data_IF_462592975139
#
_entry.id   IF_462592975139
#
_cell.length_a   1.000
_cell.length_b   1.000
_cell.length_c   1.000
_cell.angle_alpha   90.00
_cell.angle_beta   90.00
_cell.angle_gamma   90.00
#
_symmetry.space_group_name_H-M   'P 1'
#
loop_
_entity.id
_entity.type
_entity.pdbx_description
1 polymer ?
#
# COMPACT_ATOMS: atom_id res chain seq x y z
N UNK A 1 -12.83 -7.21 -0.31
CA UNK A 1 -12.55 -8.23 -1.67
C UNK A 1 -11.92 -7.37 -3.01
N UNK A 2 -10.90 -7.76 -3.48
CA UNK A 2 -10.04 -7.00 -4.63
C UNK A 2 -10.95 -6.65 -5.61
N UNK A 3 -10.94 -5.67 -6.02
CA UNK A 3 -11.62 -4.95 -7.22
C UNK A 3 -11.12 -4.47 -8.08
N UNK A 4 -11.62 -4.59 -9.24
CA UNK A 4 -11.10 -3.99 -10.91
C UNK A 4 -12.20 -3.01 -11.15
N UNK A 5 -11.96 -1.69 -11.06
CA UNK A 5 -13.16 -0.88 -11.49
C UNK A 5 -12.31 -0.46 -13.09
N UNK A 6 -13.44 -0.64 -14.27
CA UNK A 6 -13.46 -0.30 -15.51
C UNK A 6 -14.36 1.23 -15.87
N UNK A 7 -14.42 2.08 -17.01
CA UNK A 7 -15.28 2.88 -17.40
C UNK A 7 -16.54 2.01 -17.91
N UNK A 8 -16.10 0.70 -17.75
CA UNK A 8 -17.56 -0.24 -18.53
C UNK A 8 -18.31 -0.82 -17.24
N UNK A 9 -17.47 -1.18 -16.04
CA UNK A 9 -18.28 -1.10 -14.64
C UNK A 9 -17.10 -2.23 -13.66
N UNK A 10 -17.69 -2.32 -12.32
CA UNK A 10 -17.00 -3.35 -11.52
C UNK A 10 -16.72 -4.96 -11.68
N UNK A 11 -15.83 -4.85 -11.62
CA UNK A 11 -15.90 -6.71 -11.11
C UNK A 11 -14.65 -6.93 -10.15
N UNK A 12 -14.91 -8.27 -9.47
CA UNK A 12 -14.36 -8.91 -8.17
C UNK A 12 -13.28 -9.73 -9.13
N UNK A 13 -12.08 -9.79 -8.53
CA UNK A 13 -10.51 -10.67 -8.58
C UNK A 13 -11.53 -12.29 -9.65
N UNK A 14 -12.25 -12.68 -8.59
CA UNK A 14 -13.19 -13.76 -8.85
C UNK A 14 -14.25 -13.99 -9.65
N UNK A 15 -14.55 -12.79 -10.44
CA UNK A 15 -15.49 -12.40 -11.38
C UNK A 15 -14.69 -13.24 -12.90
N UNK A 16 -13.24 -13.16 -12.73
CA UNK A 16 -12.54 -13.82 -14.06
C UNK A 16 -13.12 -15.29 -14.51
N UNK A 17 -13.47 -15.44 -15.79
CA UNK A 17 -13.76 -16.53 -16.25
C UNK A 17 -12.63 -17.87 -16.09
N UNK A 18 -11.38 -17.79 -15.95
CA UNK A 18 -10.24 -18.67 -16.00
C UNK A 18 -9.54 -17.69 -14.86
N UNK A 19 -9.34 -18.93 -13.93
CA UNK A 19 -8.54 -18.67 -12.23
C UNK A 19 -7.22 -19.91 -12.34
N UNK A 20 -6.23 -19.55 -12.37
CA UNK A 20 -5.31 -20.50 -12.01
C UNK A 20 -4.46 -20.18 -10.99
N UNK A 21 -3.92 -20.55 -10.04
CA UNK A 21 -2.96 -20.81 -9.13
C UNK A 21 -1.59 -22.07 -9.51
N UNK A 22 -0.27 -21.11 -9.43
CA UNK A 22 0.87 -21.58 -9.04
C UNK A 22 1.62 -21.71 -8.28
N UNK A 23 2.33 -22.64 -7.60
CA UNK A 23 3.76 -22.08 -6.81
C UNK A 23 4.75 -21.59 -7.24
N UNK A 24 4.98 -20.35 -6.21
CA UNK A 24 5.94 -19.27 -7.13
C UNK A 24 7.20 -19.36 -5.62
N UNK A 25 8.47 -19.27 -6.57
CA UNK A 25 10.17 -19.77 -5.74
C UNK A 25 10.59 -18.16 -6.48
N UNK A 26 11.05 -17.55 -6.08
CA UNK A 26 12.19 -16.88 -6.47
C UNK A 26 13.45 -16.39 -5.11
N UNK A 27 14.81 -17.14 -5.71
CA UNK A 27 15.69 -16.76 -4.68
C UNK A 27 15.47 -18.11 -3.55
N UNK A 28 15.41 -17.29 -2.47
CA UNK A 28 15.23 -18.53 -0.81
C UNK A 28 13.39 -17.67 -0.37
N UNK A 29 12.97 -17.33 -1.80
CA UNK A 29 11.72 -16.66 -0.96
C UNK A 29 10.31 -18.14 -1.93
N UNK A 30 9.13 -18.29 -1.21
CA UNK A 30 8.63 -18.57 -1.58
C UNK A 30 6.83 -18.19 -1.57
N UNK A 31 6.14 -18.46 -2.99
CA UNK A 31 4.63 -17.87 -2.77
C UNK A 31 3.76 -18.55 -3.75
N UNK A 32 2.73 -18.05 -4.07
CA UNK A 32 1.32 -18.33 -4.76
C UNK A 32 1.79 -17.13 -6.05
N UNK A 33 1.66 -17.49 -7.23
CA UNK A 33 1.15 -16.78 -8.67
C UNK A 33 -0.02 -17.48 -8.50
N UNK A 34 -0.88 -15.98 -8.81
CA UNK A 34 -2.57 -16.26 -9.44
C UNK A 34 -2.46 -15.59 -10.90
N UNK A 35 -3.23 -16.18 -11.80
CA UNK A 35 -3.97 -15.83 -12.94
C UNK A 35 -5.01 -15.60 -12.74
N UNK A 36 -5.64 -14.73 -13.56
CA UNK A 36 -6.82 -14.14 -13.56
C UNK A 36 -6.98 -13.86 -15.04
N UNK A 37 -7.70 -14.34 -15.92
CA UNK A 37 -8.46 -13.82 -17.50
C UNK A 37 -9.49 -14.02 -17.43
N UNK A 38 -10.02 -13.42 -18.92
CA UNK A 38 -11.85 -13.18 -18.62
C UNK A 38 -12.46 -12.44 -17.98
N UNK A 39 -12.25 -11.57 -18.67
CA UNK A 39 -13.76 -10.48 -18.04
C UNK A 39 -14.60 -9.58 -18.82
N UNK A 40 -15.71 -9.82 -18.42
CA UNK A 40 -16.94 -9.49 -19.43
C UNK A 40 -16.74 -10.01 -20.96
N UNK A 41 -16.19 -11.43 -21.50
CA UNK A 41 -16.57 -11.61 -22.71
C UNK A 41 -14.76 -10.93 -23.22
N UNK A 42 -14.38 -10.54 -22.32
CA UNK A 42 -12.97 -9.41 -23.17
C UNK A 42 -11.95 -10.52 -22.88
N UNK A 43 -10.55 -10.49 -23.48
CA UNK A 43 -8.98 -11.85 -23.04
C UNK A 43 -8.25 -10.49 -21.84
N UNK A 44 -9.08 -9.46 -21.20
CA UNK A 44 -8.21 -9.01 -20.28
C UNK A 44 -7.79 -9.76 -19.38
N UNK A 45 -6.46 -9.48 -18.69
CA UNK A 45 -5.96 -10.89 -18.09
C UNK A 45 -4.60 -10.23 -17.09
N UNK A 46 -4.50 -10.34 -16.13
CA UNK A 46 -3.18 -10.11 -14.99
C UNK A 46 -3.18 -11.30 -14.17
N UNK A 47 -2.27 -11.00 -13.43
CA UNK A 47 -1.46 -11.80 -12.33
C UNK A 47 -1.24 -11.32 -10.97
N UNK A 48 -1.19 -12.01 -10.32
CA UNK A 48 -0.86 -11.13 -8.94
C UNK A 48 -0.08 -12.64 -8.05
N UNK A 49 1.04 -12.54 -7.75
CA UNK A 49 2.14 -12.95 -6.84
C UNK A 49 2.18 -12.52 -5.60
N UNK A 50 2.08 -13.49 -4.55
CA UNK A 50 1.87 -12.98 -3.13
C UNK A 50 3.09 -14.29 -2.57
N UNK A 51 4.39 -13.29 -2.02
CA UNK A 51 5.72 -14.16 -1.77
C UNK A 51 6.24 -13.62 -0.56
N UNK A 52 6.72 -14.73 0.28
CA UNK A 52 7.27 -13.95 1.35
C UNK A 52 8.93 -14.67 1.26
N UNK A 53 9.90 -13.73 1.43
CA UNK A 53 11.28 -13.71 1.40
C UNK A 53 11.59 -14.49 2.93
N UNK A 54 12.55 -15.35 2.84
CA UNK A 54 12.61 -16.91 3.62
C UNK A 54 13.80 -15.90 4.81
N UNK A 55 14.76 -14.93 4.20
CA UNK A 55 15.84 -13.96 4.95
C UNK A 55 14.95 -13.13 6.14
N UNK A 56 14.37 -12.56 5.33
CA UNK A 56 13.83 -11.51 6.57
C UNK A 56 12.39 -11.29 7.04
N UNK A 57 11.64 -12.54 6.61
CA UNK A 57 10.47 -12.57 6.48
C UNK A 57 9.47 -11.47 6.04
N UNK A 58 9.71 -10.98 4.77
CA UNK A 58 9.69 -10.11 4.24
C UNK A 58 8.20 -10.07 3.05
N UNK A 59 7.21 -9.78 3.15
CA UNK A 59 5.91 -10.68 2.56
C UNK A 59 5.69 -9.43 1.22
N UNK A 60 5.80 -9.85 0.00
CA UNK A 60 5.62 -9.30 -1.43
C UNK A 60 4.42 -9.36 -2.02
N UNK A 61 3.82 -8.24 -1.87
CA UNK A 61 2.78 -8.65 -3.47
C UNK A 61 2.89 -7.36 -4.36
N UNK A 62 2.81 -8.36 -5.42
CA UNK A 62 3.11 -7.89 -7.16
C UNK A 62 1.71 -8.01 -8.03
N UNK A 63 1.25 -7.06 -8.66
CA UNK A 63 0.12 -6.71 -9.45
C UNK A 63 0.55 -6.76 -10.66
N UNK A 64 0.48 -7.39 -11.85
CA UNK A 64 1.04 -8.09 -13.07
C UNK A 64 0.39 -7.82 -14.55
N UNK A 65 0.05 -7.01 -15.15
CA UNK A 65 -0.83 -6.85 -16.46
C UNK A 65 -0.36 -7.55 -17.37
N UNK A 66 -1.18 -8.38 -17.91
CA UNK A 66 -1.16 -9.52 -18.82
C UNK A 66 -1.71 -8.98 -20.44
N UNK A 67 -2.84 -8.60 -20.30
CA UNK A 67 -3.32 -8.46 -21.26
C UNK A 67 -4.49 -7.10 -21.01
N UNK A 68 -4.51 -5.92 -21.61
CA UNK A 68 -5.63 -4.92 -21.12
C UNK A 68 -6.50 -4.33 -22.45
N UNK A 69 -6.88 -5.66 -23.47
CA UNK A 69 -8.22 -5.28 -24.96
C UNK A 69 -9.16 -5.86 -23.94
N UNK A 70 -10.17 -4.72 -24.36
CA UNK A 70 -11.92 -4.79 -24.68
C UNK A 70 -12.40 -4.06 -23.26
N UNK A 71 -11.18 -3.82 -22.64
CA UNK A 71 -11.70 -2.93 -21.08
C UNK A 71 -10.66 -1.98 -21.11
N UNK A 72 -11.19 -0.57 -20.27
CA UNK A 72 -10.76 0.55 -19.82
C UNK A 72 -10.33 0.58 -18.62
N UNK A 73 -9.08 0.00 -17.68
CA UNK A 73 -9.02 0.56 -16.18
C UNK A 73 -9.08 1.95 -16.11
N UNK A 74 -9.44 2.56 -14.68
CA UNK A 74 -9.60 3.01 -14.19
C UNK A 74 -9.20 3.05 -12.66
N UNK A 75 -9.31 2.13 -11.67
CA UNK A 75 -8.87 1.64 -10.64
C UNK A 75 -8.82 0.31 -10.51
N UNK A 76 -7.97 -0.39 -10.00
CA UNK A 76 -7.66 -1.58 -9.05
C UNK A 76 -7.70 -1.41 -7.58
N UNK A 77 -8.66 -1.70 -7.11
CA UNK A 77 -8.36 -2.06 -5.14
C UNK A 77 -7.55 -3.30 -4.80
N UNK A 78 -6.22 -3.17 -4.36
CA UNK A 78 -5.72 -3.83 -4.09
C UNK A 78 -4.11 -3.52 -3.78
N UNK A 79 -3.25 -4.19 -3.00
CA UNK A 79 -3.93 -4.70 -1.86
C UNK A 79 -4.94 -4.66 -0.93
N UNK A 80 -6.07 -5.18 -0.36
CA UNK A 80 -7.19 -5.20 0.01
C UNK A 80 -6.83 -4.97 1.39
N UNK A 81 -7.73 -4.27 2.19
CA UNK A 81 -7.91 -3.27 3.51
C UNK A 81 -7.31 -5.11 4.62
N UNK A 82 -6.71 -4.76 5.39
CA UNK A 82 -6.94 -5.53 7.35
C UNK A 82 -7.55 -4.60 7.92
N UNK A 83 -8.42 -4.91 8.14
CA UNK A 83 -9.33 -4.31 9.27
C UNK A 83 -9.11 -4.57 10.90
N UNK A 84 -9.17 -3.67 11.74
CA UNK A 84 -8.56 -3.88 13.00
C UNK A 84 -9.77 -3.78 13.55
N UNK A 85 -10.54 -5.11 14.21
CA UNK A 85 -12.28 -5.27 14.91
C UNK A 85 -11.63 -4.94 16.18
N UNK A 86 -11.23 -3.60 17.04
CA UNK A 86 -11.83 -3.50 18.34
C UNK A 86 -11.56 -2.35 18.91
N UNK A 87 -11.86 -1.94 19.64
CA UNK A 87 -12.23 -0.50 20.53
C UNK A 87 -10.77 -0.38 21.69
N UNK A 88 -9.82 -0.48 21.55
CA UNK A 88 -8.58 -0.84 22.62
C UNK A 88 -8.04 0.49 22.06
N UNK A 89 -7.57 1.19 22.82
CA UNK A 89 -6.57 2.78 22.65
C UNK A 89 -5.35 2.43 22.25
N UNK A 90 -4.56 1.35 22.36
CA UNK A 90 -3.57 0.85 21.85
C UNK A 90 -3.51 0.18 20.54
N UNK A 91 -4.19 0.27 19.21
CA UNK A 91 -4.71 0.01 18.59
C UNK A 91 -5.01 1.45 17.23
N UNK A 92 -4.39 1.31 16.36
CA UNK A 92 -4.04 2.38 15.93
C UNK A 92 -3.88 2.09 14.39
N UNK A 93 -3.97 2.90 13.29
CA UNK A 93 -3.24 3.43 11.58
C UNK A 93 -2.90 4.39 11.66
N UNK A 94 -1.53 4.39 10.75
CA UNK A 94 -0.72 5.52 10.50
C UNK A 94 -0.44 5.29 9.05
N UNK A 95 -0.98 6.94 8.57
CA UNK A 95 -0.87 7.87 6.93
C UNK A 95 0.16 8.40 6.80
N UNK A 96 0.72 8.41 5.75
CA UNK A 96 1.63 9.43 5.49
C UNK A 96 1.13 11.10 5.08
N UNK A 97 -0.46 10.99 5.36
CA UNK A 97 -0.89 12.63 5.05
C UNK A 97 -0.23 13.33 5.70
N UNK A 98 0.33 14.92 4.96
CA UNK A 98 0.35 16.04 5.44
C UNK A 98 1.89 15.87 6.09
N UNK A 99 1.90 15.72 7.76
CA UNK A 99 2.68 15.50 8.43
C UNK A 99 3.04 14.40 9.06
N UNK A 100 2.19 13.41 8.67
CA UNK A 100 1.79 11.88 9.39
C UNK A 100 0.39 12.05 10.28
N UNK A 101 -0.05 10.94 10.23
CA UNK A 101 -1.44 11.02 11.27
C UNK A 101 -1.92 9.88 11.53
N UNK A 102 -2.21 9.80 12.91
CA UNK A 102 -2.12 8.54 13.76
C UNK A 102 -3.84 8.83 13.80
N UNK A 103 -4.39 7.73 13.49
CA UNK A 103 -5.99 7.14 13.77
C UNK A 103 -6.10 6.24 14.81
N UNK A 104 -6.14 6.49 15.94
CA UNK A 104 -6.83 6.04 16.69
C UNK A 104 -7.83 4.84 16.36
N UNK A 105 -8.25 3.65 16.70
CA UNK A 105 -9.41 2.57 16.43
C UNK A 105 -10.11 2.67 17.23
N UNK A 106 -10.40 3.64 18.32
CA UNK A 106 -11.71 3.96 19.12
C UNK A 106 -11.74 5.88 18.94
N UNK A 107 -11.35 6.05 17.68
CA UNK A 107 -11.64 7.30 17.15
C UNK A 107 -13.47 7.72 17.44
N UNK A 108 -13.88 8.77 18.23
CA UNK A 108 -15.29 8.93 18.44
C UNK A 108 -15.74 9.33 17.38
N UNK A 109 -17.34 8.76 17.29
CA UNK A 109 -18.53 9.18 16.74
C UNK A 109 -18.72 10.79 16.36
N UNK A 110 -18.12 11.40 17.45
CA UNK A 110 -18.27 13.10 17.85
C UNK A 110 -17.96 13.81 16.10
N UNK A 111 -17.10 13.18 15.83
CA UNK A 111 -16.22 13.64 14.59
C UNK A 111 -16.78 12.88 12.99
N UNK A 112 -17.71 11.75 13.33
CA UNK A 112 -18.00 11.34 12.10
C UNK A 112 -17.24 10.67 11.39
N UNK A 113 -17.83 9.85 10.38
CA UNK A 113 -17.06 9.19 9.54
C UNK A 113 -15.62 9.59 8.95
N UNK A 114 -14.45 9.12 9.30
CA UNK A 114 -13.12 9.30 8.04
C UNK A 114 -13.18 8.81 7.36
N UNK A 115 -12.66 9.05 5.71
CA UNK A 115 -11.88 9.25 4.49
C UNK A 115 -10.89 10.11 4.32
N UNK A 116 -9.80 8.59 3.75
CA UNK A 116 -8.90 9.27 3.38
C UNK A 116 -8.77 8.69 2.45
N UNK A 117 -7.75 9.25 1.47
CA UNK A 117 -7.62 8.70 -0.16
C UNK A 117 -6.60 9.77 -0.78
N UNK A 118 -5.22 8.82 -0.11
CA UNK A 118 -4.19 9.52 -0.26
C UNK A 118 -3.17 9.21 -1.48
N UNK A 119 -3.00 9.92 -2.87
CA UNK A 119 -1.72 8.92 -4.12
C UNK A 119 -0.71 9.44 -3.41
N UNK A 120 0.00 8.83 -3.17
CA UNK A 120 1.57 8.97 -3.02
C UNK A 120 2.40 9.45 -3.82
N UNK A 121 3.53 10.21 -3.21
CA UNK A 121 4.30 11.07 -3.26
C UNK A 121 4.09 12.22 -4.09
N UNK A 122 2.86 13.10 -3.79
CA UNK A 122 2.02 13.67 -4.35
C UNK A 122 0.98 14.36 -3.11
N UNK A 123 -0.24 14.02 -3.01
CA UNK A 123 -0.97 14.51 -2.59
C UNK A 123 -1.93 13.65 -1.78
N UNK A 124 -1.41 13.67 -0.02
CA UNK A 124 -2.08 13.22 0.97
C UNK A 124 -1.39 11.96 1.02
N UNK A 125 -0.61 11.28 0.27
CA UNK A 125 0.41 10.73 0.96
C UNK A 125 2.06 11.13 0.46
N UNK A 126 2.27 11.72 1.25
CA UNK A 126 3.91 11.94 0.42
C UNK A 126 5.27 10.88 0.73
N UNK A 127 5.33 10.16 1.61
CA UNK A 127 5.56 9.15 1.62
C UNK A 127 5.07 8.02 1.10
N UNK A 128 5.24 6.36 0.55
CA UNK A 128 4.56 5.55 -0.07
C UNK A 128 4.55 4.50 0.87
N UNK A 129 4.12 5.01 1.95
CA UNK A 129 3.67 3.71 2.95
C UNK A 129 2.41 4.00 3.85
N UNK A 130 1.97 3.26 4.29
CA UNK A 130 0.93 3.10 5.70
C UNK A 130 1.18 2.14 6.55
N UNK A 131 0.51 1.87 7.67
CA UNK A 131 1.15 0.58 8.69
C UNK A 131 -0.40 0.80 9.80
N UNK A 132 -0.61 -0.01 10.35
CA UNK A 132 -1.28 -0.22 11.53
C UNK A 132 -0.57 -1.31 12.74
N UNK A 133 -0.72 -0.59 13.73
CA UNK A 133 -0.46 -0.83 15.30
C UNK A 133 -1.52 -2.04 15.71
N UNK A 134 -1.61 -2.80 16.13
CA UNK A 134 -2.84 -3.85 17.34
C UNK A 134 -1.80 -4.87 18.05
N UNK A 135 -2.04 -4.61 19.28
CA UNK A 135 -1.30 -5.13 20.49
C UNK A 135 0.23 -4.96 20.61
N UNK A 136 0.65 -4.05 20.26
CA UNK A 136 2.27 -3.66 20.11
C UNK A 136 2.97 -4.68 18.89
N UNK A 137 2.01 -5.30 18.05
CA UNK A 137 1.94 -6.36 17.04
C UNK A 137 1.79 -5.08 15.46
N UNK A 138 2.30 -5.01 14.46
CA UNK A 138 2.27 -4.05 13.69
C UNK A 138 2.63 -4.37 12.31
N UNK A 139 2.14 -3.53 11.38
CA UNK A 139 2.79 -3.75 9.96
C UNK A 139 3.27 -2.34 9.13
N UNK A 140 4.15 -2.35 8.20
CA UNK A 140 4.59 -1.43 7.47
C UNK A 140 4.26 -1.81 5.90
N UNK A 141 3.73 -1.73 5.20
CA UNK A 141 2.97 -1.66 3.80
C UNK A 141 3.80 -0.69 3.07
N UNK A 142 4.63 -0.88 2.14
CA UNK A 142 5.34 0.23 1.38
C UNK A 142 5.12 -0.13 0.08
N UNK A 143 4.57 0.81 -0.73
CA UNK A 143 4.34 0.81 -1.96
C UNK A 143 6.04 0.95 -3.22
N UNK A 144 6.48 0.22 -3.16
CA UNK A 144 7.83 -0.03 -3.82
C UNK A 144 7.44 0.69 -5.42
N UNK A 145 6.56 0.85 -6.14
CA UNK A 145 6.70 1.54 -7.31
C UNK A 145 5.00 2.21 -7.38
N UNK A 146 5.11 3.44 -6.77
CA UNK A 146 4.72 4.26 -6.00
C UNK A 146 3.90 5.21 -7.25
N UNK A 147 3.95 5.35 -8.18
CA UNK A 147 3.40 5.79 -9.15
C UNK A 147 2.34 5.10 -10.21
N UNK A 148 1.23 6.00 -10.07
CA UNK A 148 0.34 5.65 -10.53
C UNK A 148 -0.92 5.26 -9.27
N UNK A 149 -0.24 5.18 -8.03
CA UNK A 149 -1.16 4.26 -6.63
C UNK A 149 -1.00 5.05 -5.30
N UNK A 150 -1.64 4.86 -4.53
CA UNK A 150 -2.06 5.53 -3.29
C UNK A 150 -2.48 3.94 -2.65
N UNK A 151 -3.25 5.08 -1.89
CA UNK A 151 -4.13 4.19 -0.66
C UNK A 151 -5.65 4.73 0.05
N UNK A 152 -6.35 3.81 0.30
CA UNK A 152 -7.81 4.10 0.82
C UNK A 152 -7.93 4.04 2.41
N UNK A 153 -8.38 5.06 3.37
CA UNK A 153 -8.52 4.63 4.57
C UNK A 153 -9.91 4.98 5.18
N UNK A 154 -10.57 4.04 5.82
CA UNK A 154 -11.97 4.46 6.35
C UNK A 154 -11.81 3.90 7.16
N UNK A 155 -12.72 4.91 8.27
CA UNK A 155 -12.93 4.78 9.82
C UNK A 155 -14.63 5.44 10.03
N UNK A 156 -15.50 4.16 9.58
CA UNK A 156 -16.94 4.43 9.97
C UNK A 156 -17.28 4.91 11.43
N UNK A 157 -18.23 6.00 10.99
CA UNK A 157 -19.04 6.33 12.14
C UNK A 157 -19.15 5.72 13.47
N UNK A 158 -19.07 5.65 14.68
CA UNK A 158 -19.44 4.21 15.52
C UNK A 158 -18.68 2.72 15.03
N UNK A 159 -18.09 3.00 14.62
CA UNK A 159 -17.39 1.45 13.74
C UNK A 159 -16.03 1.41 14.82
N UNK A 160 -16.17 0.29 14.93
CA UNK A 160 -14.81 -0.80 16.12
C UNK A 160 -13.58 -0.45 15.34
N UNK A 161 -13.62 -0.37 14.02
CA UNK A 161 -12.37 -0.81 13.13
C UNK A 161 -11.83 0.81 12.30
N UNK A 162 -10.63 0.88 11.67
CA UNK A 162 -10.28 1.35 11.06
C UNK A 162 -9.81 0.57 9.59
N UNK A 163 -10.03 0.35 8.33
CA UNK A 163 -9.42 -0.11 7.16
C UNK A 163 -8.44 0.89 6.65
N UNK A 164 -6.99 0.31 5.76
CA UNK A 164 -6.58 0.90 5.18
C UNK A 164 -6.02 -0.31 4.18
N UNK A 165 -6.37 0.31 2.64
CA UNK A 165 -5.58 -0.32 1.66
C UNK A 165 -5.23 0.19 0.73
N UNK A 166 -4.84 -0.34 -0.46
CA UNK A 166 -3.93 0.54 -1.61
C UNK A 166 -4.71 0.31 -3.03
N UNK A 167 -4.47 1.45 -3.49
CA UNK A 167 -4.95 1.32 -4.90
C UNK A 167 -4.11 2.05 -5.53
N UNK A 168 -4.32 1.24 -6.89
CA UNK A 168 -3.97 1.19 -8.37
C UNK A 168 -4.27 2.25 -9.28
N UNK A 169 -3.86 2.67 -10.21
CA UNK A 169 -4.49 4.07 -11.60
C UNK A 169 -3.68 3.41 -12.65
N UNK A 170 -4.16 3.06 -14.11
CA UNK A 170 -3.64 3.59 -15.42
C UNK A 170 -3.00 5.07 -15.59
N UNK A 171 -1.54 4.46 -16.41
CA UNK A 171 -1.45 6.13 -16.66
C UNK A 171 -1.48 5.38 -18.34
N UNK A 172 -1.84 7.13 -18.71
CA UNK A 172 -2.23 6.35 -20.03
C UNK A 172 -3.11 6.00 -20.80
N UNK A 173 -3.99 5.31 -19.99
CA UNK A 173 -4.99 4.80 -20.12
C UNK A 173 -4.69 3.42 -20.04
N UNK A 174 -3.78 2.79 -19.29
CA UNK A 174 -3.65 1.52 -18.92
C UNK A 174 -2.57 1.18 -18.14
N UNK A 175 -2.43 0.40 -17.46
CA UNK A 175 -1.77 -0.33 -16.29
C UNK A 175 -0.04 -0.27 -16.15
N UNK A 176 0.28 -0.74 -17.44
CA UNK A 176 1.85 -0.50 -18.32
C UNK A 176 2.66 -1.12 -17.58
N UNK A 177 2.97 -1.27 -16.31
CA UNK A 177 3.57 -1.82 -15.72
C UNK A 177 3.16 -2.90 -14.51
N UNK A 178 3.85 -3.25 -13.91
CA UNK A 178 3.91 -4.11 -12.57
C UNK A 178 4.20 -3.14 -11.60
N UNK A 179 3.02 -3.77 -10.59
CA UNK A 179 2.96 -2.81 -8.91
C UNK A 179 3.78 -3.70 -7.99
N UNK A 180 4.39 -3.17 -7.06
CA UNK A 180 4.81 -3.90 -6.06
C UNK A 180 4.50 -3.22 -4.63
N UNK A 181 4.11 -3.99 -3.72
CA UNK A 181 4.22 -3.68 -2.07
C UNK A 181 4.88 -4.80 -1.16
N UNK A 182 5.69 -3.92 -0.42
CA UNK A 182 6.59 -4.71 0.28
C UNK A 182 5.56 -4.21 1.45
N UNK A 183 5.94 -5.58 2.55
CA UNK A 183 4.60 -5.95 4.04
C UNK A 183 5.91 -6.36 4.71
N UNK A 184 6.24 -5.37 5.82
CA UNK A 184 7.32 -5.75 7.01
C UNK A 184 6.33 -6.08 8.16
N UNK A 185 6.55 -7.30 8.41
CA UNK A 185 5.78 -7.61 9.96
C UNK A 185 6.73 -7.20 11.35
N UNK A 186 6.42 -6.25 12.34
CA UNK A 186 6.76 -5.95 13.58
C UNK A 186 6.50 -6.71 14.64
N UNK A 187 6.49 -7.35 15.59
CA UNK A 187 6.42 -7.61 17.02
C UNK A 187 6.92 -6.59 18.14
N UNK A 188 6.15 -6.20 18.71
CA UNK A 188 6.52 -5.58 20.35
C UNK A 188 6.93 -3.86 19.51
N UNK A 189 6.19 -3.41 18.90
CA UNK A 189 6.62 -2.28 18.49
C UNK A 189 5.67 -1.02 18.35
N UNK A 190 5.73 -0.19 18.30
CA UNK A 190 5.16 1.51 18.24
C UNK A 190 5.08 1.84 16.51
N UNK A 191 4.33 3.16 16.98
CA UNK A 191 4.99 3.71 15.87
C UNK A 191 5.68 4.11 15.10
N UNK A 192 7.08 4.65 15.75
CA UNK A 192 8.30 4.70 15.72
C UNK A 192 8.95 3.67 14.80
N UNK A 193 8.89 2.93 15.46
CA UNK A 193 9.06 1.55 15.10
C UNK A 193 8.91 1.53 13.26
N UNK A 194 7.39 1.59 12.78
CA UNK A 194 7.03 1.75 11.95
C UNK A 194 7.82 2.51 11.01
N UNK A 195 7.99 4.12 11.35
CA UNK A 195 8.64 4.51 11.02
C UNK A 195 10.05 4.65 11.03
N UNK A 196 10.46 3.32 11.51
CA UNK A 196 12.38 3.31 11.32
C UNK A 196 12.17 2.26 10.57
N UNK A 197 11.37 1.09 9.92
CA UNK A 197 11.12 0.19 9.44
C UNK A 197 10.97 0.74 7.89
N UNK A 198 10.21 2.04 7.33
CA UNK A 198 10.39 2.27 6.02
C UNK A 198 12.05 3.48 6.16
N UNK A 199 12.15 3.42 6.86
CA UNK A 199 13.41 4.81 7.32
C UNK A 199 14.57 3.47 6.72
N UNK A 200 14.31 2.57 7.29
CA UNK A 200 15.60 1.65 6.44
C UNK A 200 15.52 0.71 5.06
N UNK A 201 14.35 1.09 4.56
CA UNK A 201 14.01 0.33 3.60
C UNK A 201 14.68 1.71 2.60
N UNK A 202 14.45 3.04 2.91
CA UNK A 202 14.64 3.79 2.10
C UNK A 202 16.35 3.70 1.90
N UNK A 203 16.94 3.60 3.37
CA UNK A 203 18.51 3.59 3.45
C UNK A 203 18.90 2.23 2.63
N UNK A 204 18.58 1.16 2.53
CA UNK A 204 18.55 0.17 1.73
C UNK A 204 18.52 0.47 -0.06
N UNK A 205 17.54 1.06 -0.10
CA UNK A 205 17.95 1.71 -1.76
C UNK A 205 18.40 2.87 -1.99
N UNK A 206 19.49 3.19 -1.00
CA UNK A 206 20.37 4.51 -1.22
C UNK A 206 19.71 5.81 -1.03
N UNK A 207 18.42 5.83 -1.03
CA UNK A 207 17.66 7.48 -1.41
C UNK A 207 17.88 8.19 -0.02
N UNK A 208 17.96 7.43 1.22
CA UNK A 208 18.51 7.99 2.46
C UNK A 208 19.49 9.11 2.44
N UNK A 209 19.11 10.47 2.82
CA UNK A 209 20.26 11.48 2.80
C UNK A 209 20.12 12.06 3.93
N UNK A 210 20.77 12.49 4.75
CA UNK A 210 20.71 13.65 6.22
C UNK A 210 20.67 14.91 5.25
N UNK A 211 20.33 15.98 6.45
CA UNK A 211 20.53 17.00 6.21
C UNK A 211 22.21 17.59 6.60
N UNK A 212 22.53 16.59 7.04
CA UNK A 212 24.59 16.99 7.39
C UNK A 212 24.92 16.37 5.43
N UNK A 213 24.78 15.56 5.45
CA UNK A 213 25.16 14.98 3.42
C UNK A 213 24.70 15.69 2.83
N UNK A 214 23.64 16.24 2.64
CA UNK A 214 23.40 17.32 1.64
C UNK A 214 24.12 18.59 2.10
N UNK A 215 23.99 18.98 3.17
CA UNK A 215 24.78 20.35 3.28
C UNK A 215 26.70 20.51 3.07
N UNK A 216 26.79 18.89 3.05
CA UNK A 216 28.35 18.67 2.56
C UNK A 216 28.21 18.99 0.74
N UNK A 217 27.55 18.92 0.32
CA UNK A 217 27.01 19.37 -1.08
C UNK A 217 27.18 20.72 -1.61
N UNK A 218 25.46 20.82 -0.78
CA UNK A 218 25.23 22.65 -0.56
C UNK A 218 25.15 22.98 0.68
N UNK A 219 26.07 23.95 0.84
CA UNK A 219 26.02 24.15 2.60
C UNK A 219 25.54 25.30 2.33
N UNK A 220 24.59 25.94 1.44
CA UNK A 220 23.35 26.81 1.66
C UNK A 220 21.86 26.11 2.14
N UNK A 221 21.92 24.77 2.64
CA UNK A 221 21.10 24.27 2.92
C UNK A 221 20.53 24.09 4.36
N UNK A 222 21.69 24.41 4.87
CA UNK A 222 21.54 25.57 5.98
C UNK A 222 20.68 26.42 6.28
N UNK A 223 20.61 27.31 5.63
CA UNK A 223 19.80 28.95 5.26
C UNK A 223 18.28 28.80 5.47
N UNK A 224 17.76 26.96 5.12
CA UNK A 224 16.56 26.61 5.11
C UNK A 224 16.33 26.13 6.44
N UNK A 225 16.60 25.95 7.07
CA UNK A 225 16.56 25.62 8.78
C UNK A 225 15.57 26.30 9.07
N UNK A 226 14.62 26.13 9.57
CA UNK A 226 13.89 26.56 9.98
C UNK A 226 13.12 27.88 9.59
N UNK A 227 13.22 27.84 8.17
CA UNK A 227 12.52 28.64 7.24
C UNK A 227 10.95 27.50 7.03
N UNK A 228 9.25 27.78 7.29
CA UNK A 228 8.61 27.27 7.02
C UNK A 228 7.41 28.16 5.95
#
# INVERSE_FOLDING_TARGET
>A
TPELIFAEGTYRFLDAEEISHEAYSFGVGCGIRSHYAGFAGTPYAFETIIWIEAVDETLWMEWIPLCEEGLHPVKVLWPTAMEFTNGRDDWYTLLTEGQGLLIPNTWKTELGKLSFDGRFETSGGYMPWFGQVKERCGYTAICTTPWNAGYQAEHPAGGPYTSVGAWLEPSLGTMNYRRVFRYTFLNDCDYNDLCKAYRQYVREQGHLRTLKEKAVQNPSIHDLVGTC
#
